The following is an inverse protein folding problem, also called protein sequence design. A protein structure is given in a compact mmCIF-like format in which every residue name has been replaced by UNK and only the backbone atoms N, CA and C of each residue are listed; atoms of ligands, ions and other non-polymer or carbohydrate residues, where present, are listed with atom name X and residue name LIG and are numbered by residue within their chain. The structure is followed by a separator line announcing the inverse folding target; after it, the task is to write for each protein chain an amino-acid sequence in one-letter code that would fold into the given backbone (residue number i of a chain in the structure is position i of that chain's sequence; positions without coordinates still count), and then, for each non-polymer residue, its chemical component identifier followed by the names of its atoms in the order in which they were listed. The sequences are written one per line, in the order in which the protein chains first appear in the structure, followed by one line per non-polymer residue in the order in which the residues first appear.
data_IF_057563058384
#
_entry.id   IF_057563058384
#
_cell.length_a   1.000
_cell.length_b   1.000
_cell.length_c   1.000
_cell.angle_alpha   90.00
_cell.angle_beta   90.00
_cell.angle_gamma   90.00
#
_symmetry.space_group_name_H-M   'P 1'
#
loop_
_entity.id
_entity.type
_entity.pdbx_description
1 polymer ?
#
# COMPACT_ATOMS: atom_id res chain seq x y z
N UNK A 1 1.70 -27.55 4.48
CA UNK A 1 1.81 -26.73 2.91
C UNK A 1 2.59 -25.98 2.39
N UNK A 2 3.32 -25.86 1.72
CA UNK A 2 4.12 -24.99 0.82
C UNK A 2 3.43 -23.55 0.39
N UNK A 3 3.82 -22.06 0.41
CA UNK A 3 3.52 -21.10 0.02
C UNK A 3 4.51 -20.55 -1.20
N UNK A 4 3.84 -20.51 -2.32
CA UNK A 4 4.69 -19.93 -3.42
C UNK A 4 4.77 -18.77 -3.81
N UNK A 5 5.97 -17.32 -3.62
CA UNK A 5 5.80 -16.20 -3.89
C UNK A 5 5.05 -15.93 -5.32
N UNK A 6 4.36 -15.16 -5.82
CA UNK A 6 3.15 -14.43 -6.93
C UNK A 6 4.70 -13.49 -7.35
N UNK A 7 5.67 -12.95 -6.69
CA UNK A 7 6.79 -12.35 -7.83
C UNK A 7 7.94 -12.87 -8.02
N UNK A 8 8.67 -13.45 -6.98
CA UNK A 8 10.27 -14.27 -7.01
C UNK A 8 10.03 -16.05 -6.98
N UNK A 9 8.88 -16.26 -6.87
CA UNK A 9 8.56 -17.78 -7.12
C UNK A 9 9.51 -18.56 -6.02
N UNK A 10 9.74 -18.19 -4.99
CA UNK A 10 10.49 -18.83 -4.09
C UNK A 10 9.23 -19.38 -2.76
N UNK A 11 9.76 -20.48 -2.25
CA UNK A 11 8.84 -20.63 -1.19
C UNK A 11 8.89 -19.78 0.37
N UNK A 12 8.02 -19.49 1.07
CA UNK A 12 7.51 -18.65 2.15
C UNK A 12 6.99 -19.44 3.03
N UNK A 13 6.68 -18.76 4.42
CA UNK A 13 6.31 -19.50 5.34
C UNK A 13 4.51 -19.42 4.96
N UNK A 14 3.93 -20.95 5.15
CA UNK A 14 2.25 -20.66 5.18
C UNK A 14 1.59 -19.92 6.12
N UNK A 15 2.24 -19.73 6.47
CA UNK A 15 1.54 -18.90 7.88
C UNK A 15 1.25 -17.50 7.66
N UNK A 16 1.75 -16.98 6.53
CA UNK A 16 1.42 -15.70 5.92
C UNK A 16 0.61 -16.14 4.62
N UNK A 17 0.29 -17.14 4.13
CA UNK A 17 -0.83 -17.14 2.67
C UNK A 17 -1.84 -17.85 3.76
N UNK A 18 -1.68 -18.13 4.96
CA UNK A 18 -3.11 -18.07 5.89
C UNK A 18 -3.55 -16.47 6.45
N UNK A 19 -2.74 -15.76 6.01
CA UNK A 19 -2.98 -14.50 6.56
C UNK A 19 -3.69 -13.92 5.69
N UNK A 20 -3.34 -14.56 4.04
CA UNK A 20 -4.37 -13.87 3.09
C UNK A 20 -3.07 -13.41 2.32
N UNK A 21 -1.43 -13.27 2.22
CA UNK A 21 -0.28 -12.68 1.40
C UNK A 21 -0.41 -13.55 0.49
N UNK A 22 0.20 -13.05 -0.21
CA UNK A 22 0.64 -13.74 -1.73
C UNK A 22 2.50 -13.75 -2.23
N UNK A 23 2.60 -13.05 -0.85
CA UNK A 23 3.70 -12.56 -1.77
C UNK A 23 4.88 -13.43 -0.19
N UNK A 24 6.17 -13.16 -0.70
CA UNK A 24 7.39 -13.88 0.44
C UNK A 24 7.27 -12.54 0.88
N UNK A 25 7.99 -12.38 2.47
CA UNK A 25 8.27 -11.01 3.43
C UNK A 25 9.13 -9.72 2.26
N UNK A 26 10.07 -10.59 1.53
CA UNK A 26 11.46 -9.68 0.98
C UNK A 26 10.51 -9.41 -0.27
N UNK A 27 9.64 -9.62 -0.75
CA UNK A 27 8.42 -8.93 -2.31
C UNK A 27 7.88 -8.23 -1.68
N UNK A 28 6.92 -8.84 -0.70
CA UNK A 28 5.68 -7.71 0.08
C UNK A 28 6.35 -6.47 0.64
N UNK A 29 7.73 -6.60 1.66
CA UNK A 29 8.68 -5.47 2.10
C UNK A 29 8.90 -4.31 1.21
N UNK A 30 9.11 -5.08 0.00
CA UNK A 30 9.77 -3.98 -1.21
C UNK A 30 8.46 -3.29 -1.73
N UNK A 31 7.32 -3.74 -2.32
CA UNK A 31 6.10 -3.12 -2.24
C UNK A 31 5.23 -2.52 -1.57
N UNK A 32 5.72 -2.71 -0.13
CA UNK A 32 4.96 -1.19 0.50
C UNK A 32 6.00 -0.23 0.86
N UNK A 33 7.09 -0.44 0.80
CA UNK A 33 7.88 0.58 0.63
C UNK A 33 7.53 1.59 -0.69
N UNK A 34 7.40 1.20 -1.42
CA UNK A 34 6.90 1.65 -2.54
C UNK A 34 5.51 2.83 -2.83
N UNK A 35 4.64 2.06 -2.60
CA UNK A 35 3.25 2.52 -1.82
C UNK A 35 3.59 3.27 -0.89
N UNK A 36 4.52 3.23 0.64
CA UNK A 36 4.50 4.22 1.57
C UNK A 36 5.49 5.68 1.10
N UNK A 37 6.42 5.57 -0.24
CA UNK A 37 6.57 6.58 -0.99
C UNK A 37 5.62 7.68 -2.03
N UNK A 38 4.96 6.56 -2.14
CA UNK A 38 3.74 7.11 -2.99
C UNK A 38 2.58 7.70 -2.47
N UNK A 39 2.37 7.29 -1.08
CA UNK A 39 1.11 7.84 -0.21
C UNK A 39 1.63 9.11 0.43
N UNK A 40 3.05 8.99 0.44
CA UNK A 40 3.96 9.99 1.33
C UNK A 40 3.24 11.65 0.42
N UNK A 41 3.58 11.76 -0.69
CA UNK A 41 3.12 12.18 -1.63
C UNK A 41 1.57 13.08 -1.81
N UNK A 42 1.05 11.80 -1.39
CA UNK A 42 -0.40 12.37 -1.87
C UNK A 42 -1.80 12.21 -0.21
N UNK A 43 -1.13 13.55 0.69
CA UNK A 43 -1.73 13.98 1.81
C UNK A 43 -1.70 15.23 1.45
N UNK A 44 -2.97 15.80 1.22
CA UNK A 44 -3.19 17.29 1.69
C UNK A 44 -4.65 17.22 2.43
N UNK A 45 -4.58 18.73 2.68
CA UNK A 45 -6.31 19.53 3.57
C UNK A 45 -7.36 18.94 3.53
N UNK A 46 -8.22 18.25 3.57
CA UNK A 46 -9.65 18.12 2.93
C UNK A 46 -10.35 19.58 3.19
N UNK A 47 -10.11 20.41 3.76
CA UNK A 47 -10.63 21.53 3.84
C UNK A 47 -9.90 23.13 4.42
N UNK A 48 -10.24 24.24 4.21
CA UNK A 48 -9.21 25.17 3.86
C UNK A 48 -9.09 25.78 5.68
N UNK A 49 -8.95 24.80 6.48
CA UNK A 49 -8.78 24.75 8.17
C UNK A 49 -8.61 23.63 8.35
N UNK A 50 -7.87 22.98 7.79
CA UNK A 50 -7.11 21.77 7.82
C UNK A 50 -7.58 19.91 7.65
N UNK A 51 -7.18 19.12 8.66
CA UNK A 51 -7.41 17.77 8.20
C UNK A 51 -6.56 17.04 7.39
N UNK A 52 -5.24 17.22 7.00
CA UNK A 52 -4.61 16.13 6.22
C UNK A 52 -5.08 14.61 6.06
N UNK A 53 -5.45 14.63 5.07
CA UNK A 53 -6.18 13.20 4.52
C UNK A 53 -5.34 12.48 3.40
N UNK A 54 -5.58 11.14 3.17
CA UNK A 54 -4.93 10.66 2.12
C UNK A 54 -5.64 10.48 0.76
N UNK A 55 -5.16 11.23 0.11
CA UNK A 55 -6.01 11.56 -1.63
C UNK A 55 -5.69 10.32 -2.59
N UNK A 56 -6.24 9.47 -2.41
CA UNK A 56 -6.59 8.33 -3.37
C UNK A 56 -6.63 8.31 -4.71
N UNK A 57 -7.45 9.06 -4.46
CA UNK A 57 -8.19 9.10 -6.10
C UNK A 57 -7.87 10.42 -6.62
N UNK A 58 -8.54 10.62 -8.21
CA UNK A 58 -8.32 11.81 -9.06
C UNK A 58 -9.57 12.67 -8.51
N UNK A 59 -11.04 11.71 -7.92
CA UNK A 59 -12.29 12.72 -7.91
C UNK A 59 -11.86 13.02 -6.29
N UNK A 60 -11.53 12.82 -5.65
CA UNK A 60 -10.70 13.03 -3.89
C UNK A 60 -9.76 14.40 -4.32
N UNK A 61 -8.68 14.07 -5.00
CA UNK A 61 -7.86 15.70 -5.54
C UNK A 61 -8.60 16.81 -5.85
N UNK A 62 -9.35 16.73 -6.78
CA UNK A 62 -10.17 17.76 -7.37
C UNK A 62 -11.20 18.54 -6.28
N UNK A 63 -11.00 18.11 -4.98
CA UNK A 63 -12.33 18.65 -4.06
C UNK A 63 -11.19 19.10 -2.88
N UNK A 64 -10.21 18.63 -2.67
CA UNK A 64 -8.96 19.09 -1.92
C UNK A 64 -8.97 20.99 -2.09
N UNK A 65 -9.02 21.63 -0.75
CA UNK A 65 -8.74 22.86 -0.98
C UNK A 65 -9.79 23.83 -1.22
N UNK A 66 -11.37 23.23 -1.38
CA UNK A 66 -12.14 24.25 -1.39
C UNK A 66 -12.97 24.45 -0.09
#
# INVERSE_FOLDING_TARGET
MVAICVECWEEYNPKRRELGYRTCLECGAANARLEKARKAKCSAPAYNKGAYQYVGSVQAARSVGR
#
